data_IF_029535197007
#
_entry.id   IF_029535197007
#
_cell.length_a   1.000
_cell.length_b   1.000
_cell.length_c   1.000
_cell.angle_alpha   90.00
_cell.angle_beta   90.00
_cell.angle_gamma   90.00
#
_symmetry.space_group_name_H-M   'P 1'
#
loop_
_entity.id
_entity.type
_entity.pdbx_description
1 polymer ?
#
# COMPACT_ATOMS: atom_id res chain seq x y z
N UNK A 1 -9.82 13.14 11.24
CA UNK A 1 -8.54 12.93 11.96
C UNK A 1 -7.44 13.47 10.14
N UNK A 2 -7.49 12.39 9.55
CA UNK A 2 -6.37 12.54 8.49
C UNK A 2 -6.29 13.61 7.83
N UNK A 3 -6.69 14.59 7.79
CA UNK A 3 -6.74 15.97 6.74
C UNK A 3 -5.97 17.08 7.52
N UNK A 4 -5.46 16.91 8.85
CA UNK A 4 -5.05 17.93 9.74
C UNK A 4 -3.32 17.44 9.90
N UNK A 5 -2.96 17.45 9.05
CA UNK A 5 -1.70 16.65 9.13
C UNK A 5 -1.10 18.25 8.65
N UNK A 6 0.12 18.63 8.82
CA UNK A 6 1.25 19.72 8.20
C UNK A 6 0.89 19.91 6.82
N UNK A 7 0.65 19.24 6.55
CA UNK A 7 0.34 19.02 4.44
C UNK A 7 -0.84 19.41 4.34
N UNK A 8 -1.61 19.91 5.22
CA UNK A 8 -3.38 20.25 4.96
C UNK A 8 -3.20 21.96 6.30
N UNK A 9 -3.76 22.48 5.41
CA UNK A 9 -4.15 24.09 6.06
C UNK A 9 -5.80 24.43 5.75
N UNK A 10 -6.35 25.48 6.78
CA UNK A 10 -7.62 25.97 6.44
C UNK A 10 -7.15 27.09 5.16
N UNK A 11 -8.19 27.00 4.60
CA UNK A 11 -8.23 28.31 4.22
C UNK A 11 -8.94 29.15 4.62
N UNK A 12 -9.12 31.02 4.19
CA UNK A 12 -9.54 32.23 4.24
C UNK A 12 -11.46 31.64 4.95
N UNK A 13 -11.42 30.43 4.14
CA UNK A 13 -13.28 30.03 4.04
C UNK A 13 -13.54 28.79 4.74
N UNK A 14 -12.36 28.73 6.25
CA UNK A 14 -12.24 27.34 6.73
C UNK A 14 -12.17 25.88 6.04
N UNK A 15 -12.01 25.77 4.67
CA UNK A 15 -11.98 24.60 3.80
C UNK A 15 -10.71 24.09 3.97
N UNK A 16 -10.72 22.78 4.03
CA UNK A 16 -8.90 22.01 4.75
C UNK A 16 -8.56 21.96 2.47
N UNK A 17 -7.56 22.70 2.86
CA UNK A 17 -6.60 22.91 1.63
C UNK A 17 -5.17 22.29 1.95
N UNK A 18 -4.51 21.62 0.62
CA UNK A 18 -3.19 21.18 0.45
C UNK A 18 -2.67 22.23 0.74
N UNK A 19 -1.70 22.31 1.34
CA UNK A 19 -0.16 23.33 1.16
C UNK A 19 0.22 23.12 0.03
N UNK A 20 0.60 24.26 -0.58
CA UNK A 20 1.56 24.57 -2.17
C UNK A 20 3.06 23.65 -1.38
N UNK A 21 3.57 23.52 -3.30
CA UNK A 21 4.76 22.87 -3.01
C UNK A 21 5.85 24.21 -2.77
N UNK A 22 5.44 25.62 -2.96
CA UNK A 22 6.19 26.68 -2.30
C UNK A 22 6.54 26.78 -0.63
N UNK A 23 5.58 26.06 -0.32
CA UNK A 23 5.37 26.08 1.29
C UNK A 23 6.64 25.11 1.94
N UNK A 24 6.88 23.70 1.17
CA UNK A 24 7.57 22.72 1.39
C UNK A 24 9.12 23.84 0.96
N UNK A 25 9.17 24.04 -0.25
CA UNK A 25 10.70 25.06 -0.69
C UNK A 25 10.80 26.20 0.32
N UNK A 26 10.05 26.93 0.73
CA UNK A 26 10.20 27.89 2.06
C UNK A 26 10.60 27.08 3.26
N UNK A 27 10.14 25.76 3.64
CA UNK A 27 10.53 25.56 4.69
C UNK A 27 11.73 24.80 4.53
N UNK A 28 12.72 24.42 3.30
CA UNK A 28 13.52 23.96 2.76
C UNK A 28 14.62 25.28 3.15
N UNK A 29 14.13 26.47 2.40
CA UNK A 29 15.26 27.71 2.59
C UNK A 29 15.30 27.85 4.21
N UNK A 30 14.10 27.90 5.24
CA UNK A 30 14.48 28.08 6.28
C UNK A 30 15.46 26.94 7.25
N UNK A 31 15.26 25.99 6.60
CA UNK A 31 16.15 24.33 6.96
C UNK A 31 17.94 24.43 6.37
N UNK A 32 18.26 25.67 5.97
CA UNK A 32 19.37 26.17 5.23
C UNK A 32 19.75 25.68 3.73
N UNK A 33 18.79 24.74 3.10
CA UNK A 33 18.39 24.12 2.18
C UNK A 33 17.84 24.70 0.99
N UNK A 34 18.36 26.03 0.59
CA UNK A 34 17.40 25.98 -0.79
C UNK A 34 18.24 25.85 -2.03
N UNK A 35 16.74 25.59 -2.50
CA UNK A 35 16.69 24.14 -3.92
C UNK A 35 17.47 23.15 -3.67
N UNK A 36 17.56 22.16 -2.21
CA UNK A 36 17.60 21.52 -1.87
C UNK A 36 19.65 21.49 -2.10
N UNK A 37 20.04 22.52 -2.17
CA UNK A 37 21.91 22.75 -1.47
C UNK A 37 21.90 23.33 -0.27
N UNK A 38 23.00 22.79 0.57
CA UNK A 38 23.56 23.29 1.68
C UNK A 38 24.16 24.79 1.54
N UNK A 39 23.62 25.64 2.01
CA UNK A 39 24.30 27.23 1.99
C UNK A 39 25.79 27.46 2.55
N UNK A 40 25.86 26.85 3.35
CA UNK A 40 27.36 26.86 3.68
C UNK A 40 28.61 26.37 2.79
N UNK A 41 27.97 24.83 2.16
CA UNK A 41 28.90 24.44 1.44
C UNK A 41 29.05 24.50 0.31
N UNK A 42 27.19 24.52 -0.25
CA UNK A 42 27.14 24.29 -1.86
C UNK A 42 26.58 22.61 -2.10
N UNK A 43 27.22 21.78 -1.47
CA UNK A 43 26.30 20.52 -1.80
C UNK A 43 25.04 20.25 -1.88
N UNK A 44 24.68 19.47 -2.65
CA UNK A 44 23.60 18.85 -2.57
C UNK A 44 23.00 17.93 -1.58
N UNK A 45 21.51 18.12 -1.24
CA UNK A 45 21.26 17.05 0.12
C UNK A 45 20.72 16.17 -0.79
N UNK A 46 21.07 14.94 -0.32
CA UNK A 46 21.61 13.24 -0.68
C UNK A 46 20.24 13.09 0.59
N UNK A 47 19.70 12.07 0.65
CA UNK A 47 18.88 11.99 2.08
C UNK A 47 18.81 9.78 1.21
N UNK A 48 18.93 9.20 2.31
CA UNK A 48 18.48 7.74 2.01
C UNK A 48 17.60 7.42 2.86
N UNK A 49 17.00 6.61 1.57
CA UNK A 49 15.61 6.11 1.68
C UNK A 49 15.36 4.44 1.92
N UNK A 50 15.35 4.23 3.05
CA UNK A 50 15.41 2.57 3.47
C UNK A 50 14.29 1.80 2.93
N UNK A 51 14.36 0.57 1.85
CA UNK A 51 12.90 -0.16 1.73
C UNK A 51 13.13 -1.33 2.34
N UNK A 52 11.85 -1.89 2.46
CA UNK A 52 12.25 -3.08 3.03
C UNK A 52 11.62 -4.45 2.23
N UNK A 53 12.12 -4.26 0.73
CA UNK A 53 12.06 -4.98 -0.86
C UNK A 53 12.17 -4.94 -1.84
N UNK A 54 13.36 -5.62 -2.53
CA UNK A 54 13.97 -5.30 -3.39
C UNK A 54 12.98 -6.21 -4.85
N UNK A 55 11.78 -6.59 -3.93
CA UNK A 55 10.66 -6.78 -5.38
C UNK A 55 10.62 -5.60 -6.66
N UNK A 56 10.34 -6.00 -8.03
CA UNK A 56 10.63 -5.62 -9.12
C UNK A 56 9.06 -4.86 -9.13
N UNK A 57 7.66 -4.71 -8.32
CA UNK A 57 6.81 -4.34 -8.14
C UNK A 57 6.98 -3.05 -7.44
N UNK A 58 7.77 -2.82 -6.75
CA UNK A 58 8.23 -1.27 -5.96
C UNK A 58 8.70 -0.62 -6.68
N UNK A 59 9.21 -0.91 -7.71
CA UNK A 59 9.91 0.53 -8.77
C UNK A 59 9.17 1.32 -8.73
N UNK A 60 7.91 1.40 -9.19
CA UNK A 60 7.09 2.40 -9.60
C UNK A 60 6.67 3.26 -8.32
N UNK A 61 6.45 2.61 -7.63
CA UNK A 61 6.37 3.30 -5.92
C UNK A 61 7.78 4.19 -5.90
N UNK A 62 8.68 3.55 -6.31
CA UNK A 62 10.31 4.08 -5.11
C UNK A 62 10.66 5.14 -6.17
N UNK A 63 9.93 5.00 -7.42
CA UNK A 63 10.38 6.08 -8.53
C UNK A 63 10.01 7.61 -8.11
N UNK A 64 8.39 7.31 -7.90
CA UNK A 64 7.40 8.22 -7.58
C UNK A 64 7.77 8.83 -6.39
N UNK A 65 8.66 8.50 -5.43
CA UNK A 65 8.68 9.12 -4.09
C UNK A 65 9.96 9.84 -4.79
N UNK A 66 11.12 8.94 -5.37
CA UNK A 66 12.34 10.39 -5.89
C UNK A 66 12.18 11.31 -6.45
N UNK A 67 11.09 11.20 -7.35
CA UNK A 67 10.28 12.35 -8.33
C UNK A 67 9.39 13.08 -7.22
N UNK A 68 8.91 12.81 -6.36
CA UNK A 68 8.33 14.22 -5.27
C UNK A 68 9.57 14.41 -4.69
N UNK A 69 10.36 14.05 -4.16
CA UNK A 69 11.47 14.20 -3.29
C UNK A 69 12.62 15.63 -4.36
N UNK A 70 13.00 15.24 -5.27
CA UNK A 70 13.65 16.23 -6.06
C UNK A 70 12.98 17.24 -6.45
N UNK A 71 11.46 17.80 -6.51
CA UNK A 71 10.45 19.05 -6.59
C UNK A 71 10.76 19.80 -5.40
N UNK A 72 11.43 19.99 -4.27
CA UNK A 72 11.77 20.39 -3.30
C UNK A 72 13.67 20.26 -3.46
N UNK A 73 14.34 19.58 -4.25
CA UNK A 73 15.68 19.98 -4.55
C UNK A 73 16.19 18.63 -4.03
N UNK A 74 15.83 17.66 -3.19
CA UNK A 74 16.19 16.64 -2.14
C UNK A 74 16.59 15.65 -3.57
N UNK A 75 17.98 14.76 -3.12
CA UNK A 75 18.29 13.58 -3.91
C UNK A 75 17.78 12.69 -2.54
N UNK A 76 17.00 11.77 -3.74
CA UNK A 76 16.62 10.87 -2.99
C UNK A 76 17.24 9.12 -3.19
N UNK A 77 18.31 8.86 -2.29
CA UNK A 77 18.95 7.36 -2.74
C UNK A 77 18.03 6.37 -2.05
N UNK A 78 17.85 5.34 -2.95
CA UNK A 78 17.21 4.46 -2.54
C UNK A 78 17.90 3.55 -2.31
N UNK A 79 17.51 2.64 -1.15
CA UNK A 79 18.39 1.61 -0.63
C UNK A 79 17.26 0.44 0.18
N UNK A 80 17.01 -0.53 -1.51
CA UNK A 80 16.30 -1.49 -0.98
C UNK A 80 16.97 -2.57 -0.71
N UNK A 81 16.37 -3.33 0.65
CA UNK A 81 16.98 -4.46 1.51
C UNK A 81 15.82 -5.87 1.58
N UNK A 82 16.21 -7.05 1.97
CA UNK A 82 15.57 -7.75 2.09
C UNK A 82 15.34 -7.27 4.02
N UNK A 83 13.71 -7.92 4.48
CA UNK A 83 13.32 -7.70 5.22
C UNK A 83 14.23 -7.95 6.52
N UNK A 84 14.85 -8.73 6.59
CA UNK A 84 15.85 -8.98 7.60
C UNK A 84 16.87 -7.82 8.07
N UNK A 85 17.64 -7.52 6.60
CA UNK A 85 18.62 -6.68 7.46
C UNK A 85 17.85 -5.53 7.28
N UNK A 86 16.83 -4.83 6.56
CA UNK A 86 15.81 -3.73 6.92
C UNK A 86 15.23 -3.48 8.59
N UNK A 87 14.97 -4.67 9.35
CA UNK A 87 14.83 -4.68 10.60
C UNK A 87 16.16 -4.60 11.65
N UNK A 88 17.65 -5.03 10.66
CA UNK A 88 18.77 -4.77 11.16
C UNK A 88 18.83 -3.03 11.83
N UNK A 89 18.61 -1.97 10.31
CA UNK A 89 19.40 -1.22 10.19
C UNK A 89 17.85 -0.13 11.29
N UNK A 90 16.94 -0.61 11.67
CA UNK A 90 15.95 0.29 12.50
C UNK A 90 16.47 -0.03 13.88
N UNK A 91 16.77 -1.43 14.16
CA UNK A 91 17.39 -1.39 15.52
C UNK A 91 18.57 -0.96 15.74
N UNK A 92 19.48 -0.91 14.69
CA UNK A 92 21.11 -0.49 14.70
C UNK A 92 21.22 1.56 14.72
N UNK A 93 19.83 2.04 14.16
CA UNK A 93 19.69 3.32 13.77
C UNK A 93 20.63 3.37 13.19
N UNK A 94 20.70 3.14 11.72
CA UNK A 94 21.34 3.42 11.02
C UNK A 94 20.50 3.91 10.14
N UNK A 95 19.45 4.00 9.61
CA UNK A 95 18.23 4.39 8.73
C UNK A 95 17.94 5.37 8.78
N UNK A 96 17.91 6.11 7.60
CA UNK A 96 17.60 8.05 7.69
C UNK A 96 16.40 8.16 7.61
N UNK A 97 15.70 7.85 6.39
CA UNK A 97 14.29 7.88 5.85
C UNK A 97 13.71 6.61 5.45
N UNK A 98 12.76 5.76 5.85
CA UNK A 98 12.11 4.46 5.57
C UNK A 98 10.72 4.61 5.71
N UNK A 99 10.00 3.74 4.83
CA UNK A 99 8.62 3.40 5.26
C UNK A 99 8.01 1.97 5.78
N UNK A 100 7.33 2.06 6.70
CA UNK A 100 7.22 1.14 7.51
C UNK A 100 5.38 1.48 7.95
N UNK A 101 5.12 0.37 8.68
CA UNK A 101 3.50 0.49 8.82
C UNK A 101 3.30 -0.47 10.15
N UNK A 102 1.81 -0.18 10.84
CA UNK A 102 1.85 -0.74 12.27
C UNK A 102 0.20 -1.04 11.81
N UNK A 103 -0.28 -2.51 12.51
CA UNK A 103 -1.46 -2.51 12.71
C UNK A 103 -1.50 -2.84 13.85
N UNK A 104 -3.26 -2.33 14.15
CA UNK A 104 -3.45 -2.49 15.75
C UNK A 104 -3.28 -3.63 16.13
N UNK A 105 -2.72 -4.28 17.52
CA UNK A 105 -3.01 -5.08 18.43
C UNK A 105 -4.05 -5.31 18.87
N UNK A 106 -4.46 -4.24 19.77
CA UNK A 106 -5.90 -4.05 20.28
C UNK A 106 -7.13 -2.44 20.03
N UNK A 107 -7.40 -2.26 20.23
CA UNK A 107 -8.55 -0.79 19.70
C UNK A 107 -8.21 0.11 20.76
N UNK A 108 -7.16 0.28 21.27
CA UNK A 108 -6.79 1.62 22.13
C UNK A 108 -6.06 2.49 20.96
N UNK A 109 -6.25 4.01 21.57
CA UNK A 109 -4.96 4.74 20.65
C UNK A 109 -3.61 4.78 20.86
N UNK A 110 -3.30 4.10 22.05
CA UNK A 110 -1.86 3.52 22.71
C UNK A 110 -1.07 2.23 21.94
N UNK A 111 -2.00 1.77 21.26
CA UNK A 111 -0.99 0.68 20.66
C UNK A 111 -0.75 1.91 18.96
N UNK A 112 -0.94 2.81 18.94
CA UNK A 112 -0.26 3.91 18.00
C UNK A 112 0.79 4.95 18.49
N UNK A 113 0.47 5.33 19.60
CA UNK A 113 1.09 6.38 20.32
C UNK A 113 2.22 6.13 20.96
N UNK A 114 2.25 4.74 21.21
CA UNK A 114 3.53 3.86 22.37
C UNK A 114 4.66 3.75 21.09
N UNK A 115 4.44 4.15 19.89
CA UNK A 115 4.88 3.72 18.69
C UNK A 115 6.39 5.58 18.65
N UNK A 116 5.88 6.44 19.29
CA UNK A 116 6.51 7.71 19.52
C UNK A 116 7.03 8.06 20.94
N UNK A 117 6.73 6.60 21.88
CA UNK A 117 7.34 7.11 22.86
C UNK A 117 8.29 7.14 23.21
N UNK A 118 9.08 8.14 23.63
CA UNK A 118 10.71 7.97 23.75
C UNK A 118 11.30 6.72 24.52
N UNK A 119 10.83 6.21 25.70
CA UNK A 119 11.64 5.01 26.51
C UNK A 119 11.38 3.50 25.82
N UNK A 120 10.42 3.88 24.57
CA UNK A 120 10.41 3.03 23.65
C UNK A 120 11.51 2.62 22.44
N UNK A 121 12.27 3.86 22.57
CA UNK A 121 12.89 4.15 21.45
C UNK A 121 13.42 2.25 20.91
N UNK A 122 13.74 2.48 19.51
CA UNK A 122 14.74 1.25 19.33
C UNK A 122 16.11 1.03 19.51
N UNK A 123 16.67 2.33 19.81
CA UNK A 123 18.00 2.69 19.78
C UNK A 123 18.32 3.43 21.23
N UNK A 124 19.21 2.70 21.63
CA UNK A 124 19.12 3.04 23.67
C UNK A 124 18.33 2.60 24.72
N UNK A 125 17.66 1.99 24.08
CA UNK A 125 16.72 1.44 25.36
C UNK A 125 16.91 -0.04 25.44
N UNK A 126 16.35 -0.50 26.40
CA UNK A 126 17.13 -1.77 27.97
C UNK A 126 16.56 -2.85 26.62
N UNK A 127 14.98 -2.56 26.53
CA UNK A 127 14.05 -3.60 26.13
C UNK A 127 13.72 -3.69 24.87
N UNK A 128 14.30 -2.95 23.81
CA UNK A 128 14.46 -2.68 22.59
C UNK A 128 12.76 -2.65 21.77
N UNK A 129 12.31 -1.32 22.06
CA UNK A 129 10.80 -1.04 21.93
C UNK A 129 11.00 -0.21 20.32
N UNK A 130 9.51 -0.12 20.21
CA UNK A 130 8.73 0.03 18.82
C UNK A 130 9.20 1.18 18.19
N UNK A 131 9.55 2.53 18.64
CA UNK A 131 9.23 3.25 18.61
C UNK A 131 10.90 3.42 17.91
N UNK A 132 10.78 3.03 15.99
CA UNK A 132 11.29 3.02 15.36
C UNK A 132 12.18 4.28 14.57
N UNK A 133 11.45 5.45 15.13
CA UNK A 133 12.12 7.17 14.51
C UNK A 133 12.91 6.83 16.10
N UNK A 134 12.95 6.78 16.83
CA UNK A 134 13.59 7.15 18.35
C UNK A 134 13.44 8.63 18.59
N UNK A 135 11.84 8.82 18.34
CA UNK A 135 11.56 10.36 18.72
C UNK A 135 11.75 10.25 20.28
N UNK A 136 12.05 11.63 20.47
CA UNK A 136 12.10 11.79 21.99
C UNK A 136 11.43 13.26 22.35
N UNK A 137 10.30 13.40 22.87
CA UNK A 137 10.01 14.60 23.79
C UNK A 137 9.11 14.55 24.74
N UNK A 138 10.00 14.92 25.76
CA UNK A 138 9.58 14.97 27.58
C UNK A 138 7.97 15.66 27.51
N UNK A 139 7.32 16.73 26.36
CA UNK A 139 5.81 16.89 26.77
C UNK A 139 4.90 15.67 26.94
N UNK A 140 5.15 14.50 25.24
CA UNK A 140 4.66 13.70 24.44
C UNK A 140 4.54 12.46 25.68
N UNK A 141 6.31 11.70 26.29
CA UNK A 141 6.21 11.15 27.22
C UNK A 141 5.37 11.19 28.34
N UNK A 142 5.29 12.55 28.70
CA UNK A 142 4.99 13.06 30.05
C UNK A 142 2.83 12.32 30.33
N UNK A 143 2.58 13.15 28.71
CA UNK A 143 1.33 13.17 28.30
C UNK A 143 0.68 11.23 27.82
N UNK A 144 1.94 10.82 27.05
CA UNK A 144 1.74 9.18 27.64
C UNK A 144 1.09 8.44 28.55
N UNK A 145 2.52 8.43 29.46
CA UNK A 145 1.99 8.12 30.64
C UNK A 145 0.56 8.54 31.49
N UNK A 146 0.30 9.42 31.55
CA UNK A 146 -1.00 9.95 31.82
C UNK A 146 -1.89 9.26 31.16
N UNK A 147 -1.93 9.40 29.79
CA UNK A 147 -3.14 8.60 28.71
C UNK A 147 -3.48 6.96 28.95
N UNK A 148 -2.18 6.36 29.24
CA UNK A 148 -1.89 4.64 29.45
C UNK A 148 -3.09 4.33 30.61
N UNK A 149 -3.13 5.34 31.60
CA UNK A 149 -3.88 5.22 32.89
C UNK A 149 -5.18 5.40 33.30
N UNK A 150 -5.47 6.97 32.28
CA UNK A 150 -6.76 7.53 32.06
C UNK A 150 -7.80 6.75 31.08
N UNK A 151 -9.15 6.80 32.27
CA UNK A 151 -10.22 5.76 31.45
C UNK A 151 -10.75 6.65 29.88
N UNK A 152 -11.57 5.88 29.49
CA UNK A 152 -12.12 5.84 28.30
C UNK A 152 -12.90 7.25 27.98
N UNK A 153 -12.92 8.47 27.45
CA UNK A 153 -13.48 9.64 27.66
C UNK A 153 -12.89 10.54 27.57
N UNK A 154 -13.75 12.10 27.37
CA UNK A 154 -13.28 13.04 27.01
C UNK A 154 -11.72 13.60 27.40
N UNK A 155 -11.29 13.24 28.80
CA UNK A 155 -10.16 13.46 29.31
C UNK A 155 -8.53 12.87 28.49
N UNK A 156 -9.08 11.77 28.32
CA UNK A 156 -7.88 10.91 27.57
C UNK A 156 -8.13 11.37 26.15
N UNK A 157 -9.20 11.63 25.49
CA UNK A 157 -9.46 12.11 24.17
C UNK A 157 -8.33 13.41 24.05
N UNK A 158 -8.56 14.12 25.26
CA UNK A 158 -7.39 15.76 25.12
C UNK A 158 -6.29 15.63 25.19
N UNK A 159 -5.79 13.90 25.94
CA UNK A 159 -4.79 13.97 26.05
C UNK A 159 -3.65 13.37 24.62
N UNK A 160 -4.72 12.47 23.77
CA UNK A 160 -4.16 12.14 22.54
C UNK A 160 -4.61 13.03 21.69
N UNK A 161 -5.06 14.52 21.78
CA UNK A 161 -5.05 15.16 20.71
C UNK A 161 -4.16 16.47 20.92
N UNK A 162 -3.40 16.30 22.33
CA UNK A 162 -2.28 17.13 22.91
C UNK A 162 -1.31 16.15 22.06
N UNK A 163 -0.75 15.12 22.12
CA UNK A 163 -0.20 14.48 21.69
C UNK A 163 0.50 14.25 20.19
N UNK A 164 -1.17 14.04 19.17
CA UNK A 164 -1.06 14.11 17.95
C UNK A 164 -0.55 15.47 17.59
N UNK A 165 -0.84 16.71 18.14
CA UNK A 165 -0.05 18.06 17.98
C UNK A 165 0.94 18.13 18.01
N UNK A 166 1.72 17.38 18.95
CA UNK A 166 2.85 17.40 19.07
C UNK A 166 3.73 16.44 18.03
N UNK A 167 3.37 15.38 17.68
CA UNK A 167 3.52 14.32 16.97
C UNK A 167 3.40 15.63 14.99
N UNK A 168 2.52 15.92 15.27
CA UNK A 168 2.69 16.94 13.63
C UNK A 168 3.40 17.95 13.32
N UNK A 169 3.69 18.43 14.54
CA UNK A 169 4.78 19.74 14.64
C UNK A 169 6.03 19.62 14.64
N UNK A 170 6.49 18.56 15.27
CA UNK A 170 7.90 17.74 15.05
C UNK A 170 8.00 16.78 14.13
N UNK A 171 6.96 16.10 13.55
CA UNK A 171 7.27 15.65 12.44
C UNK A 171 7.05 14.28 12.07
N UNK A 172 8.16 13.46 13.68
CA UNK A 172 8.58 12.43 13.21
C UNK A 172 8.09 11.55 12.52
N UNK A 173 7.04 11.63 11.84
CA UNK A 173 6.54 10.98 10.90
C UNK A 173 5.31 11.64 9.58
N UNK A 174 5.71 11.09 8.29
CA UNK A 174 5.12 11.53 7.43
C UNK A 174 4.30 10.40 7.52
N UNK A 175 2.85 10.68 7.65
CA UNK A 175 1.49 9.93 7.60
C UNK A 175 1.07 8.95 6.42
N UNK A 176 1.25 7.65 6.01
CA UNK A 176 1.03 7.60 4.84
C UNK A 176 -0.23 7.82 3.94
N UNK A 177 -0.43 6.61 4.60
CA UNK A 177 -2.05 5.58 4.36
C UNK A 177 -2.86 4.69 4.88
N UNK A 178 -3.69 4.34 5.05
CA UNK A 178 -4.80 3.57 5.51
C UNK A 178 -5.35 2.65 4.60
N UNK A 179 -4.60 1.34 4.46
CA UNK A 179 -4.97 0.29 3.34
C UNK A 179 -6.49 0.06 3.08
N UNK A 180 -7.23 0.13 2.35
CA UNK A 180 -8.39 -0.88 2.12
C UNK A 180 -8.75 -2.35 1.92
N UNK A 181 -8.65 -3.34 2.25
CA UNK A 181 -9.22 -4.93 1.90
C UNK A 181 -10.54 -4.96 1.79
N UNK A 182 -10.47 -5.30 0.37
CA UNK A 182 -11.60 -5.93 -0.08
C UNK A 182 -11.58 -7.98 -0.28
N UNK A 183 -12.23 -8.34 0.57
CA UNK A 183 -12.58 -9.63 0.18
C UNK A 183 -13.81 -10.21 -0.71
N UNK A 184 -13.52 -10.92 -1.52
CA UNK A 184 -14.51 -11.95 -2.04
C UNK A 184 -14.23 -13.09 -1.50
N UNK A 185 -15.94 -13.60 -0.76
CA UNK A 185 -15.95 -14.95 -0.41
C UNK A 185 -16.93 -15.34 -0.94
N UNK A 186 -16.87 -16.81 -1.40
CA UNK A 186 -17.89 -17.35 -1.53
C UNK A 186 -18.75 -18.01 -0.51
N UNK A 187 -20.34 -17.57 -1.29
CA UNK A 187 -21.75 -17.71 -0.42
C UNK A 187 -22.16 -18.56 0.49
N UNK A 188 -20.97 -19.83 0.37
CA UNK A 188 -20.86 -20.85 1.27
C UNK A 188 -20.21 -20.72 2.58
N UNK A 189 -19.60 -19.89 2.85
CA UNK A 189 -18.24 -19.51 3.78
C UNK A 189 -19.55 -18.63 4.30
N UNK A 190 -19.35 -18.84 5.62
CA UNK A 190 -20.42 -18.01 7.03
C UNK A 190 -19.70 -17.59 7.84
N UNK A 191 -20.02 -16.37 8.62
CA UNK A 191 -19.77 -15.91 9.70
C UNK A 191 -17.94 -15.32 9.42
N UNK A 192 -17.71 -15.19 8.47
CA UNK A 192 -16.61 -14.33 7.90
C UNK A 192 -16.75 -12.78 7.65
N UNK A 193 -16.31 -12.52 9.25
CA UNK A 193 -16.27 -11.05 9.30
C UNK A 193 -14.99 -10.30 9.63
N UNK A 194 -14.81 -8.77 8.51
CA UNK A 194 -13.70 -8.63 8.13
C UNK A 194 -13.63 -7.74 9.45
N UNK A 195 -11.88 -8.28 10.21
CA UNK A 195 -11.44 -7.38 11.59
C UNK A 195 -10.33 -7.31 10.86
N UNK A 196 -9.28 -5.90 11.45
CA UNK A 196 -7.94 -6.15 11.38
C UNK A 196 -6.96 -5.95 12.99
N UNK A 197 -7.75 -6.15 13.97
CA UNK A 197 -7.51 -6.08 15.39
C UNK A 197 -7.68 -7.68 15.82
N UNK A 198 -8.18 -9.01 15.18
CA UNK A 198 -8.16 -10.50 15.73
C UNK A 198 -7.22 -11.05 14.07
N UNK A 199 -5.68 -11.55 14.43
CA UNK A 199 -5.06 -11.78 13.45
C UNK A 199 -5.87 -13.32 12.91
N UNK A 200 -6.16 -14.34 13.61
CA UNK A 200 -7.10 -15.41 13.37
C UNK A 200 -8.56 -15.37 13.66
N UNK A 201 -9.39 -14.80 12.35
CA UNK A 201 -10.48 -15.24 12.69
C UNK A 201 -11.27 -16.30 11.97
N UNK A 202 -10.86 -17.52 11.31
CA UNK A 202 -10.83 -18.16 10.88
C UNK A 202 -11.70 -19.55 11.68
N UNK A 203 -10.99 -19.66 13.20
CA UNK A 203 -11.93 -20.16 14.05
C UNK A 203 -13.25 -20.02 14.09
N UNK A 204 -14.26 -18.78 13.81
CA UNK A 204 -15.23 -18.29 13.90
C UNK A 204 -16.00 -18.55 12.52
N UNK A 205 -15.56 -18.74 11.39
CA UNK A 205 -15.99 -19.42 10.21
C UNK A 205 -16.51 -20.82 10.20
N UNK A 206 -17.30 -20.91 9.15
CA UNK A 206 -17.76 -22.31 8.93
C UNK A 206 -17.56 -22.30 7.32
N UNK A 207 -17.93 -23.68 6.97
CA UNK A 207 -18.44 -24.13 5.79
C UNK A 207 -19.38 -24.97 5.44
N UNK A 208 -20.70 -24.33 4.90
CA UNK A 208 -22.08 -24.99 4.43
C UNK A 208 -20.69 -25.78 3.30
N UNK A 209 -20.86 -27.06 3.63
CA UNK A 209 -20.84 -28.43 2.65
C UNK A 209 -21.50 -28.56 2.04
N UNK A 210 -22.61 -28.61 2.04
CA UNK A 210 -23.94 -29.04 0.88
C UNK A 210 -23.57 -28.07 -0.37
N UNK A 211 -24.24 -26.58 0.24
CA UNK A 211 -24.14 -25.65 -0.65
C UNK A 211 -22.57 -25.38 -1.48
N UNK A 212 -21.56 -25.46 -0.69
CA UNK A 212 -20.49 -25.92 -1.81
C UNK A 212 -20.22 -27.17 -2.98
N UNK A 213 -21.22 -28.03 -2.58
CA UNK A 213 -20.82 -29.22 -3.15
C UNK A 213 -21.78 -28.86 -4.48
N UNK A 214 -22.94 -28.15 -4.04
CA UNK A 214 -23.76 -28.14 -5.28
C UNK A 214 -23.40 -27.02 -5.84
N UNK A 215 -22.79 -26.37 -5.71
CA UNK A 215 -21.92 -24.95 -6.57
C UNK A 215 -21.44 -25.08 -7.13
N UNK A 216 -20.06 -26.31 -6.91
CA UNK A 216 -19.01 -26.76 -7.60
C UNK A 216 -19.44 -27.77 -8.04
N UNK A 217 -20.71 -28.50 -8.16
CA UNK A 217 -21.46 -29.21 -9.43
C UNK A 217 -21.55 -28.46 -10.40
N UNK A 218 -22.17 -27.63 -10.29
CA UNK A 218 -23.17 -26.67 -11.40
C UNK A 218 -21.69 -26.04 -11.70
N UNK A 219 -20.94 -25.45 -11.15
CA UNK A 219 -19.84 -25.34 -11.90
C UNK A 219 -19.12 -25.98 -12.91
N UNK A 220 -19.14 -27.07 -12.54
CA UNK A 220 -18.21 -28.05 -13.41
C UNK A 220 -18.67 -28.65 -14.56
N UNK A 221 -20.55 -28.45 -14.42
CA UNK A 221 -21.22 -28.91 -15.64
C UNK A 221 -20.32 -28.33 -16.78
N UNK A 222 -20.06 -28.93 -17.86
CA UNK A 222 -19.54 -29.12 -19.15
C UNK A 222 -20.55 -27.73 -20.37
N UNK A 223 -20.31 -26.53 -20.19
CA UNK A 223 -21.20 -26.11 -21.36
C UNK A 223 -20.55 -26.29 -22.61
N UNK A 224 -21.62 -26.91 -23.31
CA UNK A 224 -21.51 -27.97 -24.76
C UNK A 224 -21.61 -26.86 -25.78
N UNK A 225 -22.34 -25.96 -25.37
CA UNK A 225 -22.73 -24.69 -26.67
C UNK A 225 -21.52 -24.50 -27.70
N UNK A 226 -20.28 -23.96 -27.14
CA UNK A 226 -18.86 -23.78 -28.01
C UNK A 226 -18.41 -24.79 -28.60
N UNK A 227 -18.48 -25.98 -27.93
CA UNK A 227 -18.02 -27.04 -29.04
C UNK A 227 -19.02 -27.26 -29.99
N UNK A 228 -20.30 -27.28 -30.22
CA UNK A 228 -21.43 -27.27 -31.16
C UNK A 228 -20.95 -26.23 -31.94
N UNK A 229 -20.93 -25.20 -32.03
CA UNK A 229 -20.49 -23.85 -32.48
C UNK A 229 -18.90 -24.38 -33.77
N UNK A 230 -17.83 -24.56 -32.57
CA UNK A 230 -16.76 -25.23 -33.62
C UNK A 230 -17.75 -26.36 -34.30
N UNK A 231 -17.77 -27.33 -34.07
CA UNK A 231 -18.57 -28.39 -34.83
C UNK A 231 -18.89 -28.24 -36.02
N UNK A 232 -20.16 -27.15 -35.71
CA UNK A 232 -20.85 -26.04 -37.14
C UNK A 232 -19.80 -25.57 -38.06
N UNK A 233 -18.70 -24.94 -37.01
CA UNK A 233 -17.64 -23.67 -38.31
C UNK A 233 -16.71 -24.98 -39.19
N UNK A 234 -16.29 -26.14 -38.49
CA UNK A 234 -15.61 -26.82 -39.17
C UNK A 234 -16.66 -28.01 -40.46
N UNK A 235 -18.07 -28.27 -39.81
CA UNK A 235 -18.51 -28.75 -41.29
C UNK A 235 -18.67 -27.61 -41.97
N UNK A 236 -19.06 -26.64 -42.01
CA UNK A 236 -19.08 -25.67 -43.08
C UNK A 236 -17.73 -25.46 -43.78
N UNK A 237 -16.69 -24.97 -42.84
CA UNK A 237 -15.32 -25.22 -43.85
C UNK A 237 -15.17 -26.64 -44.70
N UNK A 238 -14.95 -27.46 -43.99
CA UNK A 238 -15.17 -28.88 -45.03
C UNK A 238 -16.19 -28.90 -46.24
N UNK A 239 -17.54 -28.68 -45.91
CA UNK A 239 -18.26 -28.52 -47.16
C UNK A 239 -17.45 -27.50 -48.38
N UNK A 240 -17.23 -25.97 -47.49
CA UNK A 240 -17.08 -25.36 -48.70
C UNK A 240 -15.82 -25.46 -49.19
N UNK A 241 -14.90 -26.66 -48.36
CA UNK A 241 -13.74 -26.78 -49.44
C UNK A 241 -13.80 -27.82 -50.05
N UNK A 242 -14.47 -28.69 -50.20
CA UNK A 242 -15.29 -30.14 -51.23
C UNK A 242 -16.07 -29.45 -52.14
N UNK A 243 -16.93 -28.68 -51.88
CA UNK A 243 -17.40 -28.15 -53.34
C UNK A 243 -16.11 -26.75 -54.13
N UNK A 244 -15.40 -26.55 -53.12
CA UNK A 244 -14.19 -25.37 -54.20
C UNK A 244 -13.37 -26.60 -55.07
N UNK A 245 -13.18 -27.77 -54.59
CA UNK A 245 -12.37 -28.77 -55.07
C UNK A 245 -12.93 -29.23 -56.19
N UNK A 246 -14.79 -30.03 -56.14
CA UNK A 246 -15.58 -30.15 -57.00
C UNK A 246 -15.34 -29.28 -58.16
N UNK A 247 -15.42 -27.80 -57.90
CA UNK A 247 -15.71 -26.61 -58.71
C UNK A 247 -14.55 -26.57 -59.63
N UNK A 248 -13.13 -26.92 -59.13
CA UNK A 248 -11.74 -26.86 -60.22
C UNK A 248 -11.76 -28.30 -60.75
N UNK A 249 -11.97 -29.44 -60.55
CA UNK A 249 -12.19 -30.58 -60.91
C UNK A 249 -12.64 -30.53 -62.00
N UNK A 250 -14.00 -29.97 -62.22
CA UNK A 250 -15.38 -29.40 -63.27
C UNK A 250 -14.69 -28.91 -64.36
N UNK A 251 -13.80 -27.68 -63.99
CA UNK A 251 -13.07 -26.87 -65.10
C UNK A 251 -11.87 -27.51 -65.84
N UNK A 252 -11.07 -28.08 -65.10
CA UNK A 252 -10.09 -28.93 -65.57
C UNK A 252 -10.32 -29.63 -66.17
N UNK A 253 -11.63 -30.55 -66.37
CA UNK A 253 -12.46 -31.66 -67.07
C UNK A 253 -12.71 -31.23 -68.53
N UNK A 254 -13.67 -29.98 -68.45
CA UNK A 254 -14.13 -29.20 -69.75
C UNK A 254 -12.94 -28.93 -70.65
N UNK A 255 -11.99 -27.98 -69.89
CA UNK A 255 -10.65 -27.81 -70.23
C UNK A 255 -9.67 -28.76 -71.57
N UNK A 256 -9.86 -30.52 -70.67
CA UNK A 256 -9.46 -31.30 -71.41
C UNK A 256 -10.09 -32.11 -72.53
N UNK A 257 -11.45 -31.83 -72.62
CA UNK A 257 -12.58 -32.24 -74.06
C UNK A 257 -12.68 -31.29 -74.82
N UNK A 258 -12.15 -30.30 -74.58
CA UNK A 258 -12.70 -28.89 -75.69
C UNK A 258 -10.70 -29.00 -76.48
N UNK A 259 -9.95 -29.55 -76.56
CA UNK A 259 -8.54 -29.91 -77.14
C UNK A 259 -8.28 -31.10 -77.94
N UNK A 260 -9.53 -31.54 -77.81
CA UNK A 260 -10.03 -33.06 -78.72
C UNK A 260 -10.50 -32.56 -79.98
#
# INVERSE_FOLDING_TARGET
MYKRQVVYRKDENGRIVRRSIEDARRLMREAGYPDGRDVKTGRPLVLNFDWQSAAPGSKAFLEWFTRQFAKIGIQLEVRATDYNRFQDKMMNGTAQIYYWGWIADYPDAENFLFLLYGPNSKVGSTSGGENASNFCNAEFDRLFEKMRTEENGPEKAALIDRMIRIAQTEAPWSFGYYPRQAAALHGWVKNAKPTQTVRDNVQYMAVDAKARAEKIRAWNTPVLWPALIILLAAGLLVWAVRNYVRARRSVTGRIAEGNK
#
